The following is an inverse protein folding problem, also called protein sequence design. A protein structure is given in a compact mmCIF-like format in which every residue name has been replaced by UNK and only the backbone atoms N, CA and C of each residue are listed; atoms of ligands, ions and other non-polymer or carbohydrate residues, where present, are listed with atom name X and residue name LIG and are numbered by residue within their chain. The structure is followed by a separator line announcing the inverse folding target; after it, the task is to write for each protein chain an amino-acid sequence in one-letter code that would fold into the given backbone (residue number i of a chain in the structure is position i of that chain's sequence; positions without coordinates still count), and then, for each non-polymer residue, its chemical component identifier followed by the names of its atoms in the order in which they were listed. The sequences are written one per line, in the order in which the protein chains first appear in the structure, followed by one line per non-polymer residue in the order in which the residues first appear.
data_IF_259897927521
#
_entry.id   IF_259897927521
#
_cell.length_a   1.000
_cell.length_b   1.000
_cell.length_c   1.000
_cell.angle_alpha   90.00
_cell.angle_beta   90.00
_cell.angle_gamma   90.00
#
_symmetry.space_group_name_H-M   'P 1'
#
loop_
_entity.id
_entity.type
_entity.pdbx_description
1 polymer ?
#
# COMPACT_ATOMS: atom_id res chain seq x y z
N UNK A 1 57.02 45.41 0.69
CA UNK A 1 56.36 46.30 1.53
C UNK A 1 55.75 45.91 2.74
N UNK A 2 56.55 47.05 3.61
CA UNK A 2 56.28 46.80 4.79
C UNK A 2 54.81 46.90 5.44
N UNK A 3 54.37 46.28 6.23
CA UNK A 3 53.21 46.04 6.64
C UNK A 3 53.02 47.19 8.00
N UNK A 4 51.95 48.20 7.84
CA UNK A 4 51.95 49.43 9.12
C UNK A 4 51.88 48.54 10.31
N UNK A 5 52.49 49.59 11.13
CA UNK A 5 52.23 48.90 12.55
C UNK A 5 51.46 49.44 12.89
N UNK A 6 49.83 49.01 13.55
CA UNK A 6 48.41 49.29 13.87
C UNK A 6 48.96 49.15 15.17
N UNK A 7 49.01 50.07 16.05
CA UNK A 7 49.06 50.61 17.36
C UNK A 7 47.55 50.05 17.75
N UNK A 8 47.21 49.23 18.58
CA UNK A 8 45.87 48.90 19.10
C UNK A 8 45.86 49.41 19.98
N UNK A 9 44.44 50.83 20.50
CA UNK A 9 44.66 51.67 21.27
C UNK A 9 44.03 50.87 22.52
N UNK A 10 44.97 50.14 23.14
CA UNK A 10 44.93 49.18 24.86
C UNK A 10 44.04 50.24 25.84
N UNK A 11 42.76 50.85 25.79
CA UNK A 11 42.44 51.57 27.16
C UNK A 11 41.64 50.28 27.48
N UNK A 12 41.19 51.02 28.50
CA UNK A 12 40.59 50.03 29.81
C UNK A 12 38.79 49.94 28.90
N UNK A 13 38.54 50.74 28.01
CA UNK A 13 37.29 51.30 27.55
C UNK A 13 37.10 50.14 26.76
N UNK A 14 37.86 49.72 25.73
CA UNK A 14 38.05 49.12 24.66
C UNK A 14 37.97 47.15 25.08
N UNK A 15 38.90 47.40 26.65
CA UNK A 15 38.88 46.04 26.28
C UNK A 15 37.59 45.85 27.24
N UNK A 16 36.47 46.58 28.01
CA UNK A 16 35.67 46.22 28.78
C UNK A 16 34.63 45.86 27.76
N UNK A 17 34.28 46.75 26.65
CA UNK A 17 33.37 46.59 25.34
C UNK A 17 33.91 45.05 24.81
N UNK A 18 34.54 45.04 24.39
CA UNK A 18 35.65 43.45 23.55
C UNK A 18 35.18 42.28 24.70
N UNK A 19 35.10 42.68 26.27
CA UNK A 19 34.98 41.68 27.32
C UNK A 19 33.41 41.24 26.79
N UNK A 20 32.79 42.64 27.44
CA UNK A 20 31.04 42.63 26.91
C UNK A 20 30.62 41.60 25.85
N UNK A 21 30.78 41.89 24.85
CA UNK A 21 30.59 41.30 23.24
C UNK A 21 31.37 39.98 23.23
N UNK A 22 32.18 39.39 24.23
CA UNK A 22 32.50 37.93 24.17
C UNK A 22 31.32 37.14 24.76
N UNK A 23 30.89 37.75 26.39
CA UNK A 23 30.02 37.02 26.88
C UNK A 23 28.58 37.53 26.67
N UNK A 24 28.34 38.44 26.03
CA UNK A 24 27.02 38.25 25.26
C UNK A 24 27.05 36.96 23.43
N UNK A 25 28.38 36.74 23.21
CA UNK A 25 28.78 35.91 22.00
C UNK A 25 28.73 34.47 22.89
N UNK A 26 29.66 34.50 24.08
CA UNK A 26 29.35 33.47 24.54
C UNK A 26 27.96 32.75 24.83
N UNK A 27 26.93 33.26 25.64
CA UNK A 27 25.55 33.42 25.71
C UNK A 27 24.83 33.34 24.61
N UNK A 28 25.23 33.86 23.59
CA UNK A 28 24.47 33.42 22.18
C UNK A 28 24.57 32.06 21.55
N UNK A 29 25.99 31.51 21.97
CA UNK A 29 26.23 30.77 21.44
C UNK A 29 26.26 29.40 22.12
N UNK A 30 25.83 29.49 23.40
CA UNK A 30 25.64 28.73 24.25
C UNK A 30 23.42 28.12 24.08
N UNK A 31 22.91 29.48 23.92
CA UNK A 31 21.64 29.80 23.54
C UNK A 31 21.53 28.73 21.98
N UNK A 32 22.47 29.13 20.77
CA UNK A 32 22.22 28.17 19.82
C UNK A 32 22.71 26.97 19.47
N UNK A 33 23.45 26.68 20.63
CA UNK A 33 23.78 25.34 21.22
C UNK A 33 22.30 24.34 21.44
N UNK A 34 21.88 24.83 22.85
CA UNK A 34 20.56 24.12 23.04
C UNK A 34 19.25 24.26 22.30
N UNK A 35 19.40 25.35 21.03
CA UNK A 35 18.41 24.96 20.28
C UNK A 35 18.84 24.17 19.13
N UNK A 36 20.03 24.20 18.69
CA UNK A 36 20.46 23.11 17.80
C UNK A 36 20.18 21.50 19.06
N UNK A 37 20.54 21.24 19.91
CA UNK A 37 20.00 19.74 20.58
C UNK A 37 18.09 19.68 20.47
N UNK A 38 17.79 21.17 20.60
CA UNK A 38 16.05 20.73 20.26
C UNK A 38 15.69 20.38 19.48
N UNK A 39 16.79 21.12 18.33
CA UNK A 39 16.08 20.63 16.55
C UNK A 39 16.43 18.51 16.57
N UNK A 40 17.49 18.51 16.96
CA UNK A 40 17.80 16.92 16.94
C UNK A 40 16.51 16.47 17.47
N UNK A 41 16.09 17.11 18.71
CA UNK A 41 15.58 15.99 19.77
C UNK A 41 13.63 15.75 18.25
N UNK A 42 13.51 17.12 17.93
CA UNK A 42 12.26 17.28 17.06
C UNK A 42 12.49 16.08 16.08
N UNK A 43 13.60 16.19 14.95
CA UNK A 43 13.91 15.30 13.98
C UNK A 43 13.64 14.01 14.71
N UNK A 44 14.11 13.34 15.53
CA UNK A 44 14.20 12.24 16.31
C UNK A 44 12.47 11.96 16.22
N UNK A 45 11.68 12.64 17.30
CA UNK A 45 10.46 12.97 17.51
C UNK A 45 10.07 12.40 16.47
N UNK A 46 10.17 13.13 14.82
CA UNK A 46 9.14 13.11 14.02
C UNK A 46 9.69 11.98 13.30
N UNK A 47 10.95 11.23 13.48
CA UNK A 47 11.44 10.03 12.74
C UNK A 47 10.71 8.71 13.17
N UNK A 48 10.63 8.46 14.98
CA UNK A 48 10.14 7.54 14.69
C UNK A 48 8.50 6.91 14.94
N UNK A 49 7.82 7.71 14.48
CA UNK A 49 6.24 7.80 14.19
C UNK A 49 5.96 7.48 12.80
N UNK A 50 6.63 7.81 12.26
CA UNK A 50 6.64 7.33 10.35
C UNK A 50 6.86 6.35 10.03
N UNK A 51 7.91 5.55 11.01
CA UNK A 51 7.53 4.11 10.85
C UNK A 51 6.75 3.08 10.29
N UNK A 52 5.66 3.41 11.71
CA UNK A 52 4.51 2.46 11.94
C UNK A 52 3.11 3.66 10.71
N UNK A 53 3.51 4.54 10.65
CA UNK A 53 2.21 5.32 9.58
C UNK A 53 2.93 4.19 7.93
N UNK A 54 3.88 4.18 7.32
CA UNK A 54 4.15 3.43 6.34
C UNK A 54 3.67 2.08 6.33
N UNK A 55 4.66 1.48 7.15
CA UNK A 55 4.24 0.04 7.42
C UNK A 55 2.81 -0.02 7.19
N UNK A 56 1.45 0.18 8.27
CA UNK A 56 0.13 0.42 8.40
C UNK A 56 -0.17 1.21 7.31
N UNK A 57 -0.24 1.45 6.40
CA UNK A 57 -0.68 2.46 4.85
C UNK A 57 -0.41 0.99 4.07
N UNK A 58 0.98 0.61 4.13
CA UNK A 58 0.79 -0.95 3.00
C UNK A 58 0.35 -1.54 3.46
N UNK A 59 0.09 -2.21 4.52
CA UNK A 59 -0.88 -3.24 5.03
C UNK A 59 -2.20 -3.12 4.59
N UNK A 60 -2.69 -1.54 4.78
CA UNK A 60 -3.75 -1.72 4.25
C UNK A 60 -4.35 -1.42 2.68
N UNK A 61 -3.56 -1.22 1.95
CA UNK A 61 -3.13 -1.53 1.02
C UNK A 61 -2.90 -2.48 0.17
N UNK A 62 -2.40 -3.75 0.98
CA UNK A 62 -2.78 -5.15 0.86
C UNK A 62 -3.62 -6.30 1.05
N UNK A 63 -4.46 -5.51 2.43
CA UNK A 63 -5.59 -6.06 2.40
C UNK A 63 -6.53 -6.03 1.65
N UNK A 64 -6.37 -4.56 1.21
CA UNK A 64 -8.17 -3.98 0.56
C UNK A 64 -7.64 -4.70 -1.20
N UNK A 65 -6.36 -5.12 -1.85
CA UNK A 65 -5.98 -5.81 -2.83
C UNK A 65 -6.54 -7.45 -2.31
N UNK A 66 -6.52 -7.89 -1.26
CA UNK A 66 -6.92 -9.19 -1.16
C UNK A 66 -8.24 -9.31 -1.07
N UNK A 67 -9.03 -8.19 -0.31
CA UNK A 67 -10.73 -8.32 -0.12
C UNK A 67 -11.10 -7.99 -1.75
N UNK A 68 -10.44 -7.62 -2.17
CA UNK A 68 -10.89 -7.11 -4.01
C UNK A 68 -10.81 -8.45 -4.67
N UNK A 69 -9.85 -9.59 -4.40
CA UNK A 69 -9.42 -10.60 -5.69
C UNK A 69 -10.70 -11.62 -4.46
N UNK A 70 -10.23 -11.91 -3.43
CA UNK A 70 -11.23 -13.09 -2.59
C UNK A 70 -13.13 -12.60 -3.21
N UNK A 71 -13.30 -11.37 -3.11
CA UNK A 71 -14.71 -11.20 -3.37
C UNK A 71 -15.02 -11.32 -5.05
N UNK A 72 -14.12 -11.00 -6.16
CA UNK A 72 -13.66 -11.70 -7.34
C UNK A 72 -14.30 -13.19 -7.48
N UNK A 73 -12.80 -13.76 -6.84
CA UNK A 73 -13.10 -15.40 -6.84
C UNK A 73 -14.32 -15.82 -6.30
N UNK A 74 -14.96 -14.95 -4.77
CA UNK A 74 -16.48 -15.96 -4.48
C UNK A 74 -17.21 -15.38 -5.44
N UNK A 75 -17.44 -14.50 -6.05
CA UNK A 75 -18.40 -14.29 -6.95
C UNK A 75 -18.52 -15.25 -8.13
N UNK A 76 -17.49 -15.62 -8.74
CA UNK A 76 -16.75 -16.39 -10.10
C UNK A 76 -17.24 -17.99 -9.04
N UNK A 77 -17.00 -17.59 -7.97
CA UNK A 77 -17.32 -19.44 -7.45
C UNK A 77 -18.88 -19.70 -7.05
N UNK A 78 -19.67 -18.88 -6.30
CA UNK A 78 -20.95 -18.51 -6.55
C UNK A 78 -21.64 -18.22 -7.66
N UNK A 79 -21.59 -17.91 -9.03
CA UNK A 79 -21.69 -18.44 -10.42
C UNK A 79 -21.67 -20.00 -10.99
N UNK A 80 -20.34 -20.51 -10.46
CA UNK A 80 -20.32 -22.04 -10.79
C UNK A 80 -21.12 -22.48 -9.96
N UNK A 81 -20.83 -22.45 -9.04
CA UNK A 81 -21.54 -23.67 -7.98
C UNK A 81 -23.27 -23.33 -8.11
N UNK A 82 -23.81 -21.93 -8.63
CA UNK A 82 -25.60 -21.63 -8.84
C UNK A 82 -25.67 -22.46 -10.34
N UNK A 83 -24.91 -22.45 -11.27
CA UNK A 83 -24.62 -23.31 -12.50
C UNK A 83 -24.74 -24.83 -12.22
N UNK A 84 -23.60 -25.19 -11.10
CA UNK A 84 -24.03 -26.79 -10.53
C UNK A 84 -24.84 -27.18 -9.90
N UNK A 85 -26.03 -26.85 -9.09
CA UNK A 85 -27.03 -26.95 -8.72
C UNK A 85 -28.09 -26.92 -9.35
N UNK A 86 -28.04 -26.01 -10.65
CA UNK A 86 -28.80 -26.01 -11.83
C UNK A 86 -28.92 -27.06 -12.32
N UNK A 87 -27.51 -27.54 -13.01
CA UNK A 87 -27.68 -28.77 -13.40
C UNK A 87 -27.93 -30.23 -12.83
N UNK A 88 -27.42 -30.46 -11.63
CA UNK A 88 -28.09 -30.80 -10.19
C UNK A 88 -29.38 -31.45 -9.99
N UNK A 89 -30.05 -29.97 -10.27
CA UNK A 89 -31.73 -30.20 -10.27
C UNK A 89 -31.90 -30.65 -11.46
N UNK A 90 -32.07 -30.39 -12.24
CA UNK A 90 -32.35 -30.79 -14.28
C UNK A 90 -31.94 -32.49 -14.43
N UNK A 91 -30.81 -33.00 -13.82
CA UNK A 91 -30.13 -34.07 -14.04
C UNK A 91 -31.25 -35.17 -13.40
N UNK A 92 -31.64 -34.27 -12.18
CA UNK A 92 -33.04 -34.77 -11.72
C UNK A 92 -34.23 -35.64 -12.77
N UNK A 93 -34.39 -34.71 -13.73
CA UNK A 93 -35.33 -35.02 -14.26
C UNK A 93 -35.16 -35.99 -15.71
N UNK A 94 -35.92 -37.11 -15.62
CA UNK A 94 -35.14 -38.16 -16.69
C UNK A 94 -35.64 -37.48 -18.16
N UNK A 95 -36.65 -36.43 -18.57
CA UNK A 95 -36.21 -35.87 -19.66
C UNK A 95 -34.81 -35.13 -20.33
N UNK A 96 -35.10 -34.47 -19.47
CA UNK A 96 -33.59 -33.53 -19.47
C UNK A 96 -32.44 -34.30 -19.73
N UNK A 97 -32.36 -35.53 -18.63
CA UNK A 97 -31.02 -36.48 -18.90
C UNK A 97 -31.22 -36.97 -20.30
N UNK A 98 -31.93 -37.62 -21.00
CA UNK A 98 -32.77 -38.17 -22.42
C UNK A 98 -31.81 -37.27 -23.39
N UNK A 99 -32.34 -35.98 -23.29
CA UNK A 99 -32.07 -34.73 -23.93
C UNK A 99 -30.95 -34.61 -24.22
N UNK A 100 -30.11 -34.50 -23.05
CA UNK A 100 -28.55 -34.46 -22.47
C UNK A 100 -27.88 -35.39 -22.97
N UNK A 101 -28.61 -36.73 -22.93
CA UNK A 101 -27.81 -38.03 -23.87
C UNK A 101 -27.49 -38.03 -25.10
N UNK A 102 -28.80 -37.70 -25.73
CA UNK A 102 -28.89 -37.34 -27.24
C UNK A 102 -27.83 -36.46 -27.90
N UNK A 103 -28.04 -35.46 -26.94
CA UNK A 103 -27.26 -34.20 -26.95
C UNK A 103 -25.54 -33.82 -26.99
N UNK A 104 -24.99 -35.06 -25.88
CA UNK A 104 -23.41 -34.95 -25.50
C UNK A 104 -23.02 -36.04 -26.23
N UNK A 105 -23.62 -37.33 -26.13
CA UNK A 105 -23.24 -39.08 -26.54
C UNK A 105 -23.76 -39.43 -28.04
N UNK A 106 -24.77 -38.46 -28.52
CA UNK A 106 -25.37 -38.70 -29.88
C UNK A 106 -26.13 -40.03 -29.77
N UNK A 107 -26.62 -40.05 -28.64
CA UNK A 107 -27.60 -41.50 -28.15
C UNK A 107 -28.86 -41.60 -29.11
N UNK A 108 -28.97 -42.70 -29.73
CA UNK A 108 -29.77 -42.67 -31.14
C UNK A 108 -30.77 -44.01 -30.91
N UNK A 109 -32.36 -43.82 -30.99
CA UNK A 109 -32.78 -45.27 -31.05
C UNK A 109 -33.04 -45.72 -32.70
N UNK A 110 -33.11 -46.84 -32.77
CA UNK A 110 -33.21 -47.41 -34.27
C UNK A 110 -34.05 -47.19 -34.95
N UNK A 111 -33.42 -46.03 -36.31
CA UNK A 111 -34.25 -44.99 -36.95
C UNK A 111 -34.28 -44.13 -36.92
N UNK A 112 -33.31 -43.30 -35.78
CA UNK A 112 -33.47 -42.16 -35.05
C UNK A 112 -31.80 -41.30 -36.20
N UNK A 113 -32.45 -40.38 -36.70
CA UNK A 113 -30.83 -39.52 -36.77
C UNK A 113 -31.36 -38.15 -36.13
N UNK A 114 -29.78 -38.33 -35.92
CA UNK A 114 -29.07 -37.12 -34.40
C UNK A 114 -28.38 -35.97 -35.17
N UNK A 115 -28.95 -34.56 -35.50
CA UNK A 115 -27.28 -33.98 -35.68
C UNK A 115 -27.32 -33.10 -34.03
N UNK A 116 -25.88 -33.05 -34.54
CA UNK A 116 -25.46 -31.64 -33.14
C UNK A 116 -25.84 -30.52 -33.81
N UNK A 117 -25.98 -29.84 -32.06
CA UNK A 117 -26.61 -28.42 -32.57
C UNK A 117 -24.70 -27.61 -31.33
N UNK A 118 -24.13 -26.57 -32.28
CA UNK A 118 -22.57 -26.37 -31.59
C UNK A 118 -23.66 -25.37 -30.34
N UNK A 119 -23.08 -25.40 -29.19
CA UNK A 119 -23.52 -24.96 -28.24
C UNK A 119 -24.53 -25.30 -27.58
N UNK A 120 -25.10 -26.09 -27.79
CA UNK A 120 -26.54 -26.87 -27.20
C UNK A 120 -26.17 -27.30 -25.53
N UNK A 121 -25.06 -27.78 -25.40
CA UNK A 121 -25.22 -27.88 -23.99
C UNK A 121 -24.08 -26.53 -23.42
N UNK A 122 -24.43 -26.68 -21.85
CA UNK A 122 -23.83 -26.04 -20.98
C UNK A 122 -22.25 -26.35 -20.44
N UNK A 123 -21.51 -25.20 -21.38
CA UNK A 123 -19.58 -25.55 -21.02
C UNK A 123 -19.46 -25.71 -19.63
#
# INVERSE_FOLDING_TARGET
MKKPSIVQLNNKYIKNENQKKRFEEEESQKRNRFMGWILVVMMFLFILPTYNLVKSYVSLQEQNKQVTTLKKEYKALDKSTEAEKKLAKQLKNTDYVVKYARAKYYLTQEGEVVYPIPGLLPK
#
